data_IF_109650632853
#
_entry.id   IF_109650632853
#
_cell.length_a   1.000
_cell.length_b   1.000
_cell.length_c   1.000
_cell.angle_alpha   90.00
_cell.angle_beta   90.00
_cell.angle_gamma   90.00
#
_symmetry.space_group_name_H-M   'P 1'
#
loop_
_entity.id
_entity.type
_entity.pdbx_description
1 polymer ?
#
# COMPACT_ATOMS: atom_id res chain seq x y z
N UNK A 1 13.21 10.26 -9.51
CA UNK A 1 12.42 9.66 -8.68
C UNK A 1 11.42 11.04 -8.42
N UNK A 2 9.96 10.19 -9.02
CA UNK A 2 9.16 11.22 -9.05
C UNK A 2 8.16 11.55 -7.63
N UNK A 3 7.95 12.61 -7.22
CA UNK A 3 7.32 13.17 -5.90
C UNK A 3 6.58 14.39 -6.10
N UNK A 4 6.15 14.81 -5.12
CA UNK A 4 4.90 15.73 -4.89
C UNK A 4 5.11 16.26 -3.98
N UNK A 5 6.68 16.81 -3.63
CA UNK A 5 6.69 17.80 -2.62
C UNK A 5 8.12 17.07 -1.73
N UNK A 6 8.39 17.72 -1.03
CA UNK A 6 9.39 17.16 0.06
C UNK A 6 9.32 16.12 0.57
N UNK A 7 10.39 14.93 0.54
CA UNK A 7 10.08 13.87 1.37
C UNK A 7 8.92 12.87 0.55
N UNK A 8 8.39 13.06 -0.10
CA UNK A 8 6.87 12.32 -0.89
C UNK A 8 7.81 11.57 -2.17
N UNK A 9 8.86 10.89 -1.83
CA UNK A 9 9.39 9.70 -3.06
C UNK A 9 8.85 8.22 -2.58
N UNK A 10 8.20 7.52 -3.08
CA UNK A 10 7.37 6.20 -3.29
C UNK A 10 8.15 5.20 -4.16
N UNK A 11 6.88 4.72 -4.97
CA UNK A 11 7.93 3.27 -6.06
C UNK A 11 8.16 4.54 -7.28
N UNK A 12 7.10 5.58 -7.71
CA UNK A 12 7.03 6.50 -9.12
C UNK A 12 8.46 6.88 -9.28
N UNK A 13 8.90 6.50 -10.82
CA UNK A 13 10.38 7.32 -11.17
C UNK A 13 10.13 7.30 -12.65
N UNK A 14 10.26 8.37 -13.32
CA UNK A 14 10.38 8.32 -14.39
C UNK A 14 11.76 8.39 -14.88
N UNK A 15 12.08 8.53 -16.63
CA UNK A 15 13.49 8.50 -17.09
C UNK A 15 12.88 9.98 -17.82
N UNK A 16 14.78 10.64 -18.25
CA UNK A 16 14.82 11.89 -18.68
C UNK A 16 15.40 11.75 -20.10
N UNK A 17 14.74 12.32 -21.00
CA UNK A 17 14.82 11.95 -22.34
C UNK A 17 16.16 12.93 -22.92
N UNK A 18 15.86 13.82 -21.70
CA UNK A 18 16.79 15.29 -22.49
C UNK A 18 17.05 15.90 -21.26
N UNK A 19 18.10 17.28 -21.80
CA UNK A 19 18.54 18.04 -20.51
C UNK A 19 17.51 18.74 -19.64
N UNK A 20 17.12 18.39 -18.37
CA UNK A 20 16.26 19.11 -17.65
C UNK A 20 16.92 19.60 -16.29
N UNK A 21 17.16 20.58 -16.54
CA UNK A 21 18.03 21.64 -15.14
C UNK A 21 16.98 22.12 -14.40
N UNK A 22 15.77 22.11 -14.44
CA UNK A 22 14.87 22.86 -13.94
C UNK A 22 14.29 21.24 -12.79
N UNK A 23 14.59 20.01 -13.13
CA UNK A 23 14.33 18.69 -12.25
C UNK A 23 15.89 18.59 -11.02
N UNK A 24 16.50 19.46 -11.54
CA UNK A 24 18.00 19.15 -10.34
C UNK A 24 17.49 19.93 -8.63
N UNK A 25 17.97 19.34 -7.95
CA UNK A 25 18.07 19.34 -6.78
C UNK A 25 16.87 19.17 -6.12
N UNK A 26 15.62 18.77 -7.22
CA UNK A 26 14.12 18.22 -6.66
C UNK A 26 13.84 16.99 -6.65
N UNK A 27 14.26 16.23 -7.63
CA UNK A 27 14.20 14.91 -8.00
C UNK A 27 15.40 14.19 -7.46
N UNK A 28 15.85 12.90 -6.74
CA UNK A 28 16.48 11.96 -6.70
C UNK A 28 16.91 11.23 -7.96
N UNK A 29 18.03 11.16 -8.23
CA UNK A 29 18.69 10.59 -9.17
C UNK A 29 19.19 9.34 -8.66
N UNK A 30 18.61 7.94 -9.15
CA UNK A 30 19.51 7.23 -8.22
C UNK A 30 19.96 6.32 -9.23
N UNK A 31 20.09 6.15 -10.76
CA UNK A 31 20.71 5.25 -11.77
C UNK A 31 20.64 5.82 -12.84
N UNK A 32 21.34 5.19 -14.33
CA UNK A 32 21.61 5.59 -15.84
C UNK A 32 21.14 4.53 -16.18
N UNK A 33 20.97 4.69 -17.48
CA UNK A 33 20.57 4.11 -18.44
C UNK A 33 21.99 3.47 -19.45
N UNK A 34 22.04 2.18 -19.73
CA UNK A 34 23.87 1.64 -20.30
C UNK A 34 23.26 2.18 -21.75
N UNK A 35 24.46 2.23 -22.33
CA UNK A 35 24.79 3.02 -23.75
C UNK A 35 23.83 2.25 -24.71
N UNK A 36 23.99 0.59 -24.66
CA UNK A 36 23.48 -0.43 -24.94
C UNK A 36 21.56 -0.12 -25.35
N UNK A 37 21.15 -0.09 -24.33
CA UNK A 37 19.78 -0.03 -24.20
C UNK A 37 19.00 1.27 -24.03
N UNK A 38 20.10 2.20 -24.38
CA UNK A 38 19.20 3.51 -24.76
C UNK A 38 18.56 3.86 -25.74
N UNK A 39 18.61 2.94 -27.15
CA UNK A 39 17.59 3.45 -27.77
C UNK A 39 16.03 2.58 -27.48
N UNK A 40 16.17 1.66 -27.29
CA UNK A 40 14.79 1.19 -26.30
C UNK A 40 14.01 2.19 -25.48
N UNK A 41 14.85 3.26 -24.83
CA UNK A 41 14.05 4.26 -24.39
C UNK A 41 13.67 5.52 -25.13
N UNK A 42 14.64 5.53 -26.04
CA UNK A 42 14.04 6.57 -27.35
C UNK A 42 12.74 6.15 -27.98
N UNK A 43 12.52 5.04 -28.64
CA UNK A 43 11.00 4.39 -28.78
C UNK A 43 9.51 4.58 -27.53
N UNK A 44 10.16 5.29 -26.74
CA UNK A 44 9.03 5.54 -25.98
C UNK A 44 8.66 7.17 -25.82
N UNK A 45 9.94 7.58 -26.50
CA UNK A 45 9.91 9.59 -27.15
C UNK A 45 8.65 9.63 -28.13
N UNK A 46 8.85 8.58 -29.26
CA UNK A 46 7.92 8.28 -30.47
C UNK A 46 6.27 8.07 -29.89
N UNK A 47 6.08 7.41 -29.00
CA UNK A 47 4.81 6.89 -28.48
C UNK A 47 3.60 7.89 -28.81
N UNK A 48 2.35 7.15 -29.37
CA UNK A 48 1.85 8.26 -29.60
C UNK A 48 0.44 8.78 -28.25
N UNK A 49 0.51 9.93 -28.10
CA UNK A 49 0.32 10.39 -26.76
C UNK A 49 -1.81 10.92 -27.25
N UNK A 50 -2.75 10.80 -26.01
CA UNK A 50 -3.68 11.63 -26.45
C UNK A 50 -3.33 13.20 -25.62
N UNK A 51 -4.44 13.25 -25.38
CA UNK A 51 -4.64 15.01 -24.96
C UNK A 51 -4.72 15.32 -23.46
N UNK A 52 -4.39 14.46 -22.62
CA UNK A 52 -3.85 14.28 -21.51
C UNK A 52 -2.53 13.67 -21.04
N UNK A 53 -1.73 13.67 -22.05
CA UNK A 53 -0.19 13.45 -22.07
C UNK A 53 -0.07 11.72 -21.78
N UNK A 54 -1.05 11.00 -22.16
CA UNK A 54 -0.98 9.39 -21.49
C UNK A 54 -0.87 9.08 -23.45
N UNK A 55 -0.17 7.77 -23.17
CA UNK A 55 -0.18 7.33 -24.54
C UNK A 55 -1.35 6.66 -25.02
N UNK A 56 -1.45 6.63 -25.84
CA UNK A 56 -2.73 5.46 -26.40
C UNK A 56 -2.02 3.93 -25.98
N UNK A 57 -1.37 3.29 -26.45
CA UNK A 57 -0.44 2.36 -25.99
C UNK A 57 0.47 2.36 -25.25
N UNK A 58 -0.11 1.91 -23.47
CA UNK A 58 1.01 2.52 -22.69
C UNK A 58 1.53 1.16 -22.77
N UNK A 59 3.19 1.62 -22.41
CA UNK A 59 4.22 0.29 -22.14
C UNK A 59 4.24 -0.58 -20.98
N UNK A 60 4.46 -1.86 -21.06
CA UNK A 60 4.40 -2.36 -19.60
C UNK A 60 5.73 -3.25 -19.14
N UNK A 61 6.14 -2.83 -18.37
CA UNK A 61 7.31 -4.12 -17.44
C UNK A 61 6.87 -5.14 -17.31
N UNK A 62 7.25 -6.04 -18.17
CA UNK A 62 6.78 -7.64 -18.33
C UNK A 62 7.66 -8.27 -16.89
N UNK A 63 9.42 -7.95 -16.92
CA UNK A 63 10.11 -8.32 -15.91
C UNK A 63 10.92 -7.45 -15.18
N UNK A 64 11.46 -7.72 -14.33
CA UNK A 64 12.93 -6.87 -13.75
C UNK A 64 13.82 -7.85 -13.16
N UNK A 65 14.89 -7.96 -13.73
CA UNK A 65 15.84 -8.48 -13.21
C UNK A 65 16.89 -7.83 -12.15
N UNK A 66 17.43 -8.54 -11.18
CA UNK A 66 18.72 -7.62 -10.74
C UNK A 66 20.04 -8.51 -10.88
N UNK A 67 20.67 -7.64 -11.78
CA UNK A 67 22.15 -8.35 -12.15
C UNK A 67 22.75 -8.34 -10.97
N UNK A 68 23.25 -7.18 -10.28
CA UNK A 68 24.59 -7.08 -9.32
C UNK A 68 23.77 -6.53 -8.07
N UNK A 69 23.76 -7.36 -7.07
CA UNK A 69 22.62 -6.71 -6.00
C UNK A 69 23.99 -6.42 -4.82
N UNK A 70 24.36 -5.26 -4.37
CA UNK A 70 25.14 -4.46 -3.26
C UNK A 70 24.81 -4.71 -2.12
N UNK A 71 23.15 -5.12 -2.41
CA UNK A 71 22.78 -4.96 -0.85
C UNK A 71 22.01 -6.41 -0.33
N UNK A 72 22.72 -7.83 0.20
CA UNK A 72 22.64 -8.54 0.01
C UNK A 72 21.72 -8.93 1.58
N UNK A 73 21.25 -7.84 2.20
CA UNK A 73 21.08 -8.14 3.57
C UNK A 73 19.50 -8.08 3.30
N UNK A 74 18.57 -7.45 1.74
CA UNK A 74 17.63 -6.74 1.84
C UNK A 74 17.10 -7.63 1.26
N UNK A 75 15.77 -8.34 1.96
CA UNK A 75 15.07 -9.63 1.82
C UNK A 75 13.94 -8.69 1.29
N UNK A 76 13.47 -9.36 0.19
CA UNK A 76 12.18 -9.13 -0.75
C UNK A 76 10.66 -9.28 0.33
N UNK A 77 10.09 -8.23 0.06
CA UNK A 77 8.64 -8.45 0.59
C UNK A 77 8.03 -9.67 0.19
N UNK A 78 7.86 -11.11 0.61
CA UNK A 78 6.68 -12.13 -0.55
C UNK A 78 5.62 -11.75 -0.52
N UNK A 79 4.68 -11.34 -1.61
CA UNK A 79 3.61 -10.65 -1.62
C UNK A 79 3.04 -12.13 -2.27
N UNK A 80 2.20 -12.53 -1.99
CA UNK A 80 1.26 -13.60 -2.70
C UNK A 80 0.75 -13.06 -3.89
N UNK A 81 1.50 -13.03 -5.09
CA UNK A 81 0.56 -12.45 -6.20
C UNK A 81 -0.41 -13.60 -6.90
N UNK A 82 -1.94 -12.67 -5.80
CA UNK A 82 -3.14 -13.43 -6.18
C UNK A 82 -3.21 -13.40 -8.22
N UNK A 83 -2.89 -14.22 -8.68
CA UNK A 83 -2.72 -14.28 -10.19
C UNK A 83 -4.25 -14.00 -10.37
N UNK A 84 -4.75 -13.00 -11.01
CA UNK A 84 -6.07 -12.71 -11.40
C UNK A 84 -6.55 -13.35 -12.44
N UNK A 85 -6.63 -15.08 -12.21
CA UNK A 85 -7.22 -15.89 -13.59
C UNK A 85 -8.70 -15.63 -12.80
N UNK A 86 -9.72 -14.63 -13.81
CA UNK A 86 -10.88 -14.61 -14.08
C UNK A 86 -11.43 -15.39 -13.76
N UNK A 87 -11.99 -16.09 -12.92
CA UNK A 87 -13.16 -17.04 -12.68
C UNK A 87 -14.15 -16.16 -11.61
N UNK A 88 -15.41 -15.92 -12.05
CA UNK A 88 -16.27 -15.86 -11.39
C UNK A 88 -16.64 -17.16 -10.12
N UNK A 89 -16.48 -16.91 -9.09
CA UNK A 89 -17.22 -17.62 -7.71
C UNK A 89 -17.03 -16.44 -6.68
N UNK A 90 -18.13 -15.99 -6.63
CA UNK A 90 -19.01 -15.35 -5.17
C UNK A 90 -18.05 -16.33 -3.94
N UNK A 91 -16.93 -15.68 -3.44
CA UNK A 91 -16.88 -15.56 -1.55
C UNK A 91 -16.42 -14.51 -1.43
N UNK A 92 -17.60 -13.81 -0.94
CA UNK A 92 -17.05 -12.19 0.53
C UNK A 92 -16.56 -12.38 1.37
N UNK A 93 -15.05 -12.15 1.41
CA UNK A 93 -14.45 -12.22 2.98
C UNK A 93 -14.42 -11.00 2.89
N UNK A 94 -15.23 -10.16 4.13
CA UNK A 94 -15.00 -9.02 4.86
C UNK A 94 -14.16 -8.67 4.83
N UNK A 95 -13.16 -7.81 4.21
CA UNK A 95 -12.59 -7.40 5.18
C UNK A 95 -13.01 -6.39 5.89
N UNK A 96 -13.01 -6.53 7.19
CA UNK A 96 -13.07 -5.24 7.98
C UNK A 96 -12.55 -3.94 7.66
N UNK A 97 -13.31 -3.01 7.19
CA UNK A 97 -13.38 -1.66 6.68
C UNK A 97 -13.51 -1.14 7.53
N UNK A 98 -12.61 -0.65 9.09
CA UNK A 98 -12.87 0.09 10.04
C UNK A 98 -13.45 1.37 9.92
N UNK A 99 -14.24 1.84 9.14
CA UNK A 99 -14.59 3.20 8.66
C UNK A 99 -15.70 3.09 8.11
N UNK A 100 -16.63 2.55 8.25
CA UNK A 100 -18.33 2.72 8.32
C UNK A 100 -18.92 2.82 9.37
N UNK A 101 -19.11 4.11 9.61
CA UNK A 101 -20.13 4.54 10.51
C UNK A 101 -21.50 4.39 9.41
N UNK A 102 -22.05 3.71 9.77
CA UNK A 102 -23.71 3.74 10.41
C UNK A 102 -24.33 2.32 10.44
N UNK A 103 -25.88 1.53 11.04
CA UNK A 103 -26.51 0.74 11.19
C UNK A 103 -26.15 -0.60 11.92
N UNK A 104 -25.03 -0.27 12.71
CA UNK A 104 -24.49 -1.49 13.51
C UNK A 104 -24.30 -0.91 15.24
N UNK A 105 -25.08 0.28 15.49
CA UNK A 105 -24.64 0.66 16.82
C UNK A 105 -25.96 0.53 17.22
N UNK A 106 -26.94 -0.13 17.20
CA UNK A 106 -27.76 -0.27 18.01
C UNK A 106 -28.59 -1.46 18.92
N UNK A 107 -27.38 -2.62 18.34
CA UNK A 107 -27.70 -3.93 18.97
C UNK A 107 -26.41 -4.19 20.64
N UNK A 108 -25.13 -3.20 20.12
CA UNK A 108 -24.21 -2.77 21.74
C UNK A 108 -24.94 -1.83 22.83
N UNK A 109 -25.64 -0.87 22.17
CA UNK A 109 -26.83 -0.02 23.89
C UNK A 109 -27.33 -1.29 24.45
N UNK A 110 -27.67 -2.17 23.40
CA UNK A 110 -28.70 -2.77 24.82
C UNK A 110 -27.82 -3.87 25.73
N UNK A 111 -27.11 -4.89 25.37
CA UNK A 111 -26.22 -5.40 25.70
C UNK A 111 -25.37 -4.46 26.75
N UNK A 112 -24.38 -3.28 26.67
CA UNK A 112 -24.49 -2.93 27.45
C UNK A 112 -25.03 -1.79 29.02
N UNK A 113 -25.95 -1.50 28.12
CA UNK A 113 -27.63 -1.15 29.27
C UNK A 113 -28.17 -1.99 30.32
N UNK A 114 -27.96 -3.58 30.07
CA UNK A 114 -28.16 -4.55 30.61
C UNK A 114 -26.90 -4.77 32.12
N UNK A 115 -25.96 -4.63 31.33
CA UNK A 115 -24.31 -5.09 32.39
C UNK A 115 -24.48 -4.22 33.04
N UNK A 116 -24.59 -2.35 32.90
CA UNK A 116 -24.69 -1.42 34.03
C UNK A 116 -25.36 -1.39 34.89
N UNK A 117 -27.06 -1.67 34.25
CA UNK A 117 -27.98 -1.90 35.44
C UNK A 117 -27.78 -3.12 36.56
N UNK A 118 -26.92 -4.51 36.13
CA UNK A 118 -26.78 -5.28 36.99
C UNK A 118 -25.42 -4.83 37.91
N UNK A 119 -24.85 -3.93 37.67
CA UNK A 119 -23.59 -4.09 38.43
C UNK A 119 -23.71 -2.53 39.11
N UNK A 120 -25.14 -1.30 39.63
CA UNK A 120 -25.15 -0.51 39.73
C UNK A 120 -24.44 -0.43 41.19
N UNK A 121 -23.23 0.23 41.99
CA UNK A 121 -23.15 -0.23 43.12
C UNK A 121 -22.28 -0.50 43.65
N UNK A 122 -21.33 -1.41 42.69
CA UNK A 122 -19.98 -1.89 42.89
C UNK A 122 -18.69 -1.52 41.43
N UNK A 123 -17.95 -0.93 43.10
CA UNK A 123 -17.06 -0.48 41.64
C UNK A 123 -16.18 -1.77 41.23
N UNK A 124 -15.87 -1.48 39.21
CA UNK A 124 -15.57 -2.86 38.49
C UNK A 124 -14.13 -2.83 38.97
N UNK A 125 -13.15 -4.13 39.57
CA UNK A 125 -12.05 -4.49 39.86
C UNK A 125 -11.89 -5.72 38.74
N UNK A 126 -10.70 -5.53 37.79
CA UNK A 126 -10.39 -6.92 36.82
C UNK A 126 -10.23 -8.23 37.03
N UNK A 127 -10.12 -8.02 39.04
CA UNK A 127 -10.17 -9.27 39.47
C UNK A 127 -11.31 -10.06 40.17
N UNK A 128 -12.25 -9.42 40.32
CA UNK A 128 -13.65 -10.10 40.39
C UNK A 128 -14.67 -10.89 39.30
N UNK A 129 -13.80 -10.19 37.97
CA UNK A 129 -14.54 -11.39 36.96
C UNK A 129 -13.77 -12.67 36.20
N UNK A 130 -12.35 -12.60 36.25
CA UNK A 130 -11.62 -13.51 36.49
C UNK A 130 -11.14 -14.30 37.52
N UNK A 131 -11.70 -15.72 36.67
CA UNK A 131 -11.29 -17.05 37.91
C UNK A 131 -9.89 -17.18 37.51
N UNK A 132 -8.83 -16.10 38.22
CA UNK A 132 -7.31 -17.07 37.43
C UNK A 132 -6.90 -16.97 39.13
N UNK A 133 -6.68 -18.50 39.32
CA UNK A 133 -5.80 -18.43 41.03
C UNK A 133 -4.40 -18.44 41.29
N UNK A 134 -3.98 -17.62 40.17
CA UNK A 134 -2.48 -16.54 40.11
C UNK A 134 -2.66 -15.07 40.55
N UNK A 135 -3.92 -14.77 40.32
CA UNK A 135 -4.68 -13.41 40.45
C UNK A 135 -5.18 -12.71 41.87
N UNK A 136 -5.94 -14.16 41.94
CA UNK A 136 -6.46 -13.87 43.36
C UNK A 136 -5.51 -14.07 44.96
N UNK A 137 -5.05 -13.10 45.89
CA UNK A 137 -4.52 -12.50 47.00
C UNK A 137 -5.08 -11.38 47.67
#
# INVERSE_FOLDING_TARGET
MANAGEDNSASKFFFSLGSQLDLQNRHSTFGYVTEETVYDMLEFEEALVNENDKPLYVPKMIKAELLNNPFSEIIPRIIVQESEEVKDRNKKLQSFIILSFDEKAEEDEEESAILNRKSSGKSKSAHDHLTDPKLSS
#
